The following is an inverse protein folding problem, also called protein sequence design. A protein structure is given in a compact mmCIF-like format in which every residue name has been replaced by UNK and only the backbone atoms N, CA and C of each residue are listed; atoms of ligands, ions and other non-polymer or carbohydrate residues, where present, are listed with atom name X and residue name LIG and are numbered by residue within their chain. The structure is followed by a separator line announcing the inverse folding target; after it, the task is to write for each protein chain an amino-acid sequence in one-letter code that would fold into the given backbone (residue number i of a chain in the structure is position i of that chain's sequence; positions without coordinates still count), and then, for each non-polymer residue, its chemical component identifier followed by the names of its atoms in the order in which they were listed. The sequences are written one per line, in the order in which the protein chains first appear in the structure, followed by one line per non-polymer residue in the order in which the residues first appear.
data_IF_769135903039
#
_entry.id   IF_769135903039
#
_cell.length_a   1.000
_cell.length_b   1.000
_cell.length_c   1.000
_cell.angle_alpha   90.00
_cell.angle_beta   90.00
_cell.angle_gamma   90.00
#
_symmetry.space_group_name_H-M   'P 1'
#
loop_
_entity.id
_entity.type
_entity.pdbx_description
1 polymer ?
#
# COMPACT_ATOMS: atom_id res chain seq x y z
N UNK A 1 -8.07 -25.76 -6.27
CA UNK A 1 -6.71 -25.98 -5.01
C UNK A 1 -7.76 -26.34 -4.07
N UNK A 2 -7.37 -27.20 -3.22
CA UNK A 2 -8.20 -27.80 -2.07
C UNK A 2 -8.23 -26.96 -1.23
N UNK A 3 -9.06 -26.25 -0.63
CA UNK A 3 -9.24 -25.73 0.93
C UNK A 3 -8.35 -25.61 2.14
N UNK A 4 -8.42 -27.26 2.39
CA UNK A 4 -7.32 -27.50 3.49
C UNK A 4 -5.76 -27.35 2.59
N UNK A 5 -5.24 -27.04 1.35
CA UNK A 5 -4.19 -26.75 1.29
C UNK A 5 -3.77 -25.07 1.04
N UNK A 6 -4.97 -24.79 0.87
CA UNK A 6 -4.71 -22.99 0.83
C UNK A 6 -4.32 -22.15 2.41
N UNK A 7 -5.03 -23.43 3.65
CA UNK A 7 -5.26 -23.03 4.98
C UNK A 7 -3.92 -23.12 5.24
N UNK A 8 -3.61 -24.37 4.93
CA UNK A 8 -1.95 -25.04 5.48
C UNK A 8 -0.88 -23.80 4.99
N UNK A 9 -1.19 -23.06 3.58
CA UNK A 9 -0.31 -22.49 3.07
C UNK A 9 -0.29 -20.95 3.72
N UNK A 10 -1.60 -20.23 3.78
CA UNK A 10 -1.90 -19.77 5.07
C UNK A 10 -1.01 -19.21 6.36
N UNK A 11 -1.40 -20.23 7.24
CA UNK A 11 -0.69 -20.77 8.19
C UNK A 11 0.74 -20.68 8.28
N UNK A 12 1.15 -21.36 7.20
CA UNK A 12 2.77 -21.26 7.03
C UNK A 12 3.56 -19.75 6.46
N UNK A 13 3.55 -19.12 5.95
CA UNK A 13 3.79 -18.21 4.80
C UNK A 13 3.29 -16.54 5.15
N UNK A 14 1.64 -16.66 5.19
CA UNK A 14 0.98 -15.38 5.52
C UNK A 14 0.26 -15.35 7.07
N UNK A 15 0.88 -16.40 7.98
CA UNK A 15 0.07 -16.13 9.48
C UNK A 15 -0.02 -14.39 9.62
N UNK A 16 -1.44 -13.67 10.18
CA UNK A 16 -1.39 -12.77 10.33
C UNK A 16 -0.59 -12.53 12.21
N UNK A 17 0.04 -11.45 12.22
CA UNK A 17 0.18 -10.91 13.69
C UNK A 17 -1.00 -11.09 14.32
N UNK A 18 -0.56 -10.93 15.57
CA UNK A 18 -2.00 -11.03 16.64
C UNK A 18 -3.14 -10.06 16.43
N UNK A 19 -2.13 -8.57 16.49
CA UNK A 19 -3.35 -7.39 16.50
C UNK A 19 -4.05 -7.34 15.10
N UNK A 20 -3.28 -8.57 14.01
CA UNK A 20 -4.20 -7.63 12.86
C UNK A 20 -5.64 -8.44 12.49
N UNK A 21 -5.58 -9.88 12.92
CA UNK A 21 -6.48 -10.29 12.77
C UNK A 21 -7.70 -9.43 13.53
N UNK A 22 -8.02 -8.91 14.42
CA UNK A 22 -8.87 -8.01 15.57
C UNK A 22 -9.02 -6.98 14.93
N UNK A 23 -7.86 -6.11 14.42
CA UNK A 23 -7.98 -4.93 13.32
C UNK A 23 -8.74 -4.92 11.95
N UNK A 24 -8.24 -6.02 11.31
CA UNK A 24 -9.11 -6.47 10.32
C UNK A 24 -10.71 -6.74 9.90
N UNK A 25 -10.97 -7.43 11.46
CA UNK A 25 -12.58 -7.28 11.45
C UNK A 25 -12.89 -6.42 11.56
N UNK A 26 -12.33 -5.33 12.80
CA UNK A 26 -13.07 -4.14 13.00
C UNK A 26 -12.84 -3.14 11.93
N UNK A 27 -12.60 -3.73 10.89
CA UNK A 27 -12.17 -2.92 9.78
C UNK A 27 -12.91 -3.29 8.07
N UNK A 28 -13.84 -4.58 8.45
CA UNK A 28 -14.08 -4.86 7.36
C UNK A 28 -14.78 -4.03 6.29
N UNK A 29 -15.78 -3.10 6.71
CA UNK A 29 -16.11 -2.32 5.82
C UNK A 29 -15.21 -1.37 4.99
N UNK A 30 -13.90 -1.32 5.15
CA UNK A 30 -12.53 -0.03 4.69
C UNK A 30 -11.61 -1.63 3.99
N UNK A 31 -12.36 -2.65 3.34
CA UNK A 31 -11.55 -3.36 2.49
C UNK A 31 -10.33 -3.86 2.93
N UNK A 32 -9.59 -3.90 4.19
CA UNK A 32 -8.46 -4.59 4.44
C UNK A 32 -7.75 -5.66 3.71
N UNK A 33 -6.37 -5.53 3.76
CA UNK A 33 -5.65 -6.61 2.97
C UNK A 33 -6.09 -8.13 3.61
N UNK A 34 -6.59 -8.85 2.87
CA UNK A 34 -6.23 -10.42 3.38
C UNK A 34 -4.79 -10.91 3.97
N UNK A 35 -4.82 -11.57 4.64
CA UNK A 35 -3.43 -12.69 5.00
C UNK A 35 -2.66 -12.61 4.18
N UNK A 36 -2.86 -12.68 2.98
CA UNK A 36 -1.72 -13.28 1.82
C UNK A 36 -1.15 -11.80 1.21
N UNK A 37 -1.94 -10.52 1.22
CA UNK A 37 -1.80 -10.01 0.70
C UNK A 37 -1.11 -8.57 1.51
N UNK A 38 -1.26 -9.19 3.02
CA UNK A 38 -0.43 -8.66 4.41
C UNK A 38 0.90 -9.24 3.81
N UNK A 39 1.32 -10.44 3.95
CA UNK A 39 2.03 -11.00 3.79
C UNK A 39 3.07 -10.57 2.41
N UNK A 40 2.12 -10.53 1.29
CA UNK A 40 2.84 -9.92 -0.06
C UNK A 40 3.31 -8.55 0.25
N UNK A 41 3.02 -7.38 1.08
CA UNK A 41 3.19 -6.20 1.62
C UNK A 41 4.55 -6.15 2.37
N UNK A 42 3.99 -6.93 3.20
CA UNK A 42 5.60 -7.37 4.35
C UNK A 42 6.94 -7.82 3.50
N UNK A 43 7.04 -8.94 2.96
CA UNK A 43 7.82 -9.18 1.48
C UNK A 43 8.33 -7.93 0.35
N UNK A 44 7.45 -7.52 0.19
CA UNK A 44 7.63 -6.16 -0.60
C UNK A 44 9.23 -4.68 -0.10
N UNK A 45 8.60 -4.66 1.21
CA UNK A 45 9.13 -3.95 2.25
C UNK A 45 10.25 -4.50 2.59
N UNK A 46 9.99 -5.79 2.68
CA UNK A 46 11.90 -6.40 2.89
C UNK A 46 12.53 -6.11 1.58
N UNK A 47 11.93 -6.65 0.99
CA UNK A 47 12.91 -6.94 -0.91
C UNK A 47 13.34 -5.73 -1.19
N UNK A 48 12.73 -4.35 -0.91
CA UNK A 48 13.24 -3.00 -1.05
C UNK A 48 14.59 -2.41 -0.18
N UNK A 49 14.22 -3.25 1.12
CA UNK A 49 14.55 -2.18 2.28
C UNK A 49 14.14 -1.32 2.50
N UNK A 50 13.00 -1.37 3.02
CA UNK A 50 12.11 0.31 2.77
C UNK A 50 12.47 0.43 4.22
N UNK A 51 13.00 2.05 4.68
CA UNK A 51 13.26 3.22 5.27
C UNK A 51 12.27 4.22 5.42
N UNK A 52 11.24 4.60 4.27
CA UNK A 52 10.62 5.44 4.14
C UNK A 52 9.57 4.59 2.91
N UNK A 53 7.85 4.41 3.93
CA UNK A 53 6.60 4.08 3.62
C UNK A 53 5.97 4.94 3.20
N UNK A 54 4.89 5.37 2.00
CA UNK A 54 3.78 6.20 1.75
C UNK A 54 2.90 5.38 1.51
N UNK A 55 1.41 5.26 2.10
CA UNK A 55 0.39 4.27 2.12
C UNK A 55 -0.87 5.60 1.75
N UNK A 56 -2.15 5.64 0.94
CA UNK A 56 -2.81 6.27 0.56
C UNK A 56 -4.22 5.13 0.74
N UNK A 57 -5.26 5.54 1.62
CA UNK A 57 -5.82 4.48 2.54
C UNK A 57 -5.43 3.94 3.40
N UNK A 58 -5.80 3.88 4.38
CA UNK A 58 -5.00 3.71 5.87
C UNK A 58 -5.83 1.83 6.27
N UNK A 59 -6.86 1.57 5.19
CA UNK A 59 -7.65 0.16 5.56
C UNK A 59 -7.56 -0.42 6.68
N UNK A 60 -7.88 0.42 7.80
CA UNK A 60 -8.16 0.11 9.55
C UNK A 60 -6.91 -0.01 9.91
N UNK A 61 -6.18 0.30 9.14
CA UNK A 61 -4.59 0.32 10.29
C UNK A 61 -4.11 -1.20 9.49
N UNK A 62 -4.63 -2.17 9.17
CA UNK A 62 -4.32 -3.58 8.83
C UNK A 62 -2.85 -3.68 8.06
N UNK A 63 -2.68 -3.21 6.97
CA UNK A 63 -1.61 -2.87 6.11
C UNK A 63 -0.35 -2.22 7.37
N UNK A 64 -0.32 -1.39 8.08
CA UNK A 64 0.74 -0.72 9.00
C UNK A 64 1.00 -2.17 9.71
N UNK A 65 0.47 -3.00 10.47
CA UNK A 65 0.41 -3.87 11.40
C UNK A 65 1.29 -4.89 10.66
N UNK A 66 1.51 -5.12 9.54
CA UNK A 66 2.23 -5.85 9.05
C UNK A 66 3.47 -5.36 7.90
N UNK A 67 3.61 -4.25 8.08
CA UNK A 67 4.83 -3.32 7.49
C UNK A 67 5.42 -2.66 8.47
N UNK A 68 5.16 -1.74 9.62
CA UNK A 68 5.78 -1.66 10.74
C UNK A 68 6.95 -2.53 11.40
N UNK A 69 6.60 -3.46 11.35
CA UNK A 69 7.69 -4.93 11.99
C UNK A 69 8.69 -5.28 11.29
N UNK A 70 8.58 -4.49 9.89
CA UNK A 70 9.64 -4.87 8.68
C UNK A 70 10.12 -3.89 8.77
N UNK A 71 10.43 -2.52 9.45
CA UNK A 71 11.12 -1.07 9.22
C UNK A 71 11.92 -1.04 10.52
N UNK A 72 13.11 -0.85 10.04
CA UNK A 72 14.50 -0.35 10.76
C UNK A 72 14.05 0.55 11.55
N UNK A 73 14.99 0.47 12.62
CA UNK A 73 14.29 1.70 14.09
C UNK A 73 14.32 3.36 13.63
N UNK A 74 14.49 3.40 12.18
CA UNK A 74 14.58 4.96 11.26
C UNK A 74 13.32 4.95 11.11
N UNK A 75 12.79 4.03 10.14
CA UNK A 75 12.03 3.32 9.85
C UNK A 75 10.45 4.25 9.65
N UNK A 76 10.28 5.12 8.70
CA UNK A 76 8.29 5.62 8.68
C UNK A 76 7.88 5.07 8.05
N UNK A 77 6.47 4.69 8.02
CA UNK A 77 5.42 4.72 7.27
C UNK A 77 4.43 5.94 7.90
N UNK A 78 4.48 6.74 6.36
CA UNK A 78 3.08 7.88 6.26
C UNK A 78 2.17 6.88 5.75
N UNK A 79 0.87 7.12 6.58
CA UNK A 79 -0.17 6.38 6.12
C UNK A 79 -1.37 7.92 6.43
N UNK A 80 -1.91 8.03 4.84
CA UNK A 80 -2.56 9.07 5.00
C UNK A 80 -4.18 8.51 4.50
N UNK A 81 -5.40 9.15 5.01
CA UNK A 81 -6.67 8.59 5.00
C UNK A 81 -7.73 9.44 4.91
N UNK A 82 -8.54 9.75 3.84
CA UNK A 82 -9.39 11.33 3.80
C UNK A 82 -10.82 10.93 4.84
N UNK A 83 -10.83 9.55 4.72
CA UNK A 83 -12.36 9.34 6.18
C UNK A 83 -12.08 9.18 7.64
N UNK A 84 -12.36 10.08 8.58
CA UNK A 84 -12.62 9.94 9.52
C UNK A 84 -12.34 9.06 10.38
N UNK A 85 -13.70 8.06 10.04
CA UNK A 85 -13.99 6.55 10.85
C UNK A 85 -12.55 6.10 10.25
N UNK A 86 -12.16 5.85 8.98
CA UNK A 86 -11.65 5.33 8.81
C UNK A 86 -9.96 5.33 9.25
N UNK A 87 -9.82 6.62 9.50
CA UNK A 87 -8.60 6.76 10.23
C UNK A 87 -8.32 6.68 11.51
N UNK A 88 -9.94 7.20 12.15
CA UNK A 88 -9.65 6.33 13.73
C UNK A 88 -9.39 5.18 13.76
N UNK A 89 -10.27 3.61 12.78
CA UNK A 89 -10.03 2.57 13.08
C UNK A 89 -8.26 2.42 13.12
N UNK A 90 -7.46 3.41 12.15
CA UNK A 90 -6.14 2.45 11.57
C UNK A 90 -5.44 3.46 12.97
N UNK A 91 -5.85 4.73 13.22
CA UNK A 91 -5.06 4.97 14.81
C UNK A 91 -5.03 3.66 16.12
N UNK A 92 -6.18 3.58 15.59
CA UNK A 92 -6.36 2.40 17.26
C UNK A 92 -5.76 1.19 17.01
N UNK A 93 -6.01 0.89 16.02
CA UNK A 93 -5.04 -0.50 15.44
C UNK A 93 -3.43 -0.37 15.88
N UNK A 94 -2.81 0.86 14.70
CA UNK A 94 -1.60 1.34 15.42
C UNK A 94 -1.16 1.53 16.49
N UNK A 95 -1.87 2.08 17.51
CA UNK A 95 -1.80 2.26 18.83
C UNK A 95 -1.77 0.51 19.48
N UNK A 96 -1.94 0.08 18.92
CA UNK A 96 -1.61 -1.91 19.89
C UNK A 96 -0.33 -2.37 19.43
N UNK A 97 0.27 -1.32 19.06
CA UNK A 97 1.77 -2.02 18.67
C UNK A 97 3.13 -1.11 19.03
N UNK A 98 4.04 -1.95 19.50
CA UNK A 98 5.14 -1.30 20.02
C UNK A 98 5.46 -0.49 19.52
N UNK A 99 6.03 -0.66 18.08
CA UNK A 99 6.17 0.62 17.20
C UNK A 99 5.79 1.38 16.52
N UNK A 100 4.32 1.79 17.32
CA UNK A 100 3.34 2.90 16.85
C UNK A 100 3.67 4.20 16.37
N UNK A 101 4.84 4.85 17.61
CA UNK A 101 6.05 6.10 16.61
C UNK A 101 6.54 6.21 15.70
N UNK A 102 6.37 4.88 14.80
CA UNK A 102 7.50 4.64 13.38
C UNK A 102 5.97 4.90 12.48
N UNK A 103 4.66 5.27 12.80
CA UNK A 103 3.76 5.42 11.92
C UNK A 103 3.20 6.98 12.07
N UNK A 104 3.21 7.44 11.08
CA UNK A 104 2.47 9.11 10.69
C UNK A 104 1.49 8.71 9.99
N UNK A 105 0.49 8.86 11.02
CA UNK A 105 -1.00 8.67 10.41
C UNK A 105 -1.62 10.45 10.44
N UNK A 106 -2.08 10.18 9.03
CA UNK A 106 -2.28 11.41 8.51
C UNK A 106 -4.06 11.63 7.93
N UNK A 107 -4.97 12.55 8.61
CA UNK A 107 -6.44 12.69 8.21
C UNK A 107 -6.17 14.10 7.36
N UNK A 108 -7.10 13.64 6.06
CA UNK A 108 -6.17 14.50 4.65
C UNK A 108 -6.23 13.79 3.95
N UNK A 109 -7.00 15.37 2.72
CA UNK A 109 -6.90 14.76 1.39
C UNK A 109 -5.80 14.05 1.01
N UNK A 110 -6.07 13.06 0.25
CA UNK A 110 -4.10 12.53 -0.32
C UNK A 110 -3.48 13.82 -1.35
N UNK A 111 -4.52 14.17 -2.13
CA UNK A 111 -3.51 15.33 -3.30
C UNK A 111 -2.54 16.07 -2.11
N UNK A 112 -3.63 17.02 -1.86
CA UNK A 112 -2.86 18.01 -0.47
C UNK A 112 -1.68 17.45 0.30
N UNK A 113 -1.39 16.35 1.01
CA UNK A 113 -0.88 15.91 1.95
C UNK A 113 0.47 15.45 1.11
N UNK A 114 0.78 14.60 0.36
CA UNK A 114 1.35 14.24 -1.22
C UNK A 114 2.31 15.26 -1.45
N UNK A 115 1.66 16.11 -1.81
CA UNK A 115 2.46 17.37 -2.89
C UNK A 115 3.13 18.30 -1.36
N UNK A 116 3.25 17.90 -0.18
CA UNK A 116 4.31 18.16 1.05
C UNK A 116 5.13 17.42 1.28
N UNK A 117 5.58 16.09 0.66
CA UNK A 117 6.22 15.08 0.60
C UNK A 117 7.74 15.31 -0.03
N UNK A 118 8.65 15.24 0.43
CA UNK A 118 9.54 15.03 -0.22
C UNK A 118 9.97 13.93 -1.44
N UNK A 119 10.97 14.66 -2.53
CA UNK A 119 11.08 13.81 -3.97
C UNK A 119 11.52 12.75 -3.01
N UNK A 120 12.07 11.60 -3.95
CA UNK A 120 12.79 10.10 -4.36
C UNK A 120 13.12 9.89 -2.38
N UNK A 121 11.95 10.82 -1.58
CA UNK A 121 12.31 9.66 -0.10
C UNK A 121 11.61 8.41 0.53
N UNK A 122 10.77 7.92 -0.82
CA UNK A 122 10.12 6.61 -0.57
C UNK A 122 10.75 5.33 -1.12
N UNK A 123 10.93 4.35 -0.21
CA UNK A 123 11.12 3.27 -0.78
C UNK A 123 9.93 2.27 -1.79
N UNK A 124 9.20 2.40 -0.87
CA UNK A 124 7.23 1.58 -1.06
C UNK A 124 6.15 2.63 -1.14
N UNK A 125 5.65 2.84 -2.08
CA UNK A 125 3.95 2.92 -2.09
C UNK A 125 3.08 2.27 -2.16
N UNK A 126 1.99 2.69 -1.48
CA UNK A 126 1.00 1.61 -1.42
C UNK A 126 -0.28 2.55 -1.57
N UNK A 127 -0.99 2.03 -2.73
CA UNK A 127 -2.30 2.96 -3.32
C UNK A 127 -3.57 2.04 -2.71
N UNK A 128 -4.23 1.95 -1.94
CA UNK A 128 -5.63 1.37 -1.05
C UNK A 128 -6.88 1.88 -1.31
N UNK A 129 -6.75 3.44 -1.90
CA UNK A 129 -7.75 4.33 -2.14
C UNK A 129 -8.71 4.21 -3.23
N UNK A 130 -9.83 5.17 -3.39
CA UNK A 130 -10.99 4.95 -4.17
C UNK A 130 -10.02 5.29 -5.85
N UNK A 131 -10.58 4.29 -6.89
CA UNK A 131 -10.34 4.46 -8.30
C UNK A 131 -9.78 5.90 -8.45
N UNK A 132 -11.03 6.67 -8.09
CA UNK A 132 -11.08 8.34 -8.37
C UNK A 132 -10.29 9.14 -8.91
N UNK A 133 -9.04 8.52 -7.51
CA UNK A 133 -7.85 9.57 -7.29
C UNK A 133 -6.40 9.01 -7.72
N UNK A 134 -6.81 7.82 -8.07
CA UNK A 134 -5.72 7.05 -8.47
C UNK A 134 -4.30 7.56 -9.17
N UNK A 135 -4.99 8.37 -10.77
CA UNK A 135 -4.59 8.45 -11.74
C UNK A 135 -3.65 10.11 -11.51
N UNK A 136 -4.40 10.66 -10.50
CA UNK A 136 -4.02 12.10 -10.10
C UNK A 136 -3.15 11.57 -9.30
N UNK A 137 -2.95 10.62 -8.70
CA UNK A 137 -1.68 9.97 -7.44
C UNK A 137 -0.59 9.34 -8.25
N UNK A 138 -0.49 8.93 -9.47
CA UNK A 138 0.18 8.21 -10.15
C UNK A 138 1.73 9.63 -10.24
N UNK A 139 1.26 10.90 -10.34
CA UNK A 139 2.55 11.85 -11.00
C UNK A 139 2.89 11.96 -9.14
N UNK A 140 2.47 12.20 -8.29
CA UNK A 140 3.20 12.26 -6.91
C UNK A 140 3.81 11.17 -6.74
N UNK A 141 3.16 9.45 -6.73
CA UNK A 141 4.11 8.85 -6.51
C UNK A 141 5.24 8.42 -7.51
N UNK A 142 5.30 8.91 -8.52
CA UNK A 142 6.47 9.06 -9.33
C UNK A 142 7.50 9.85 -8.75
N UNK A 143 7.35 11.23 -8.17
CA UNK A 143 7.81 11.61 -7.79
C UNK A 143 8.19 11.67 -6.51
N UNK A 144 7.48 10.96 -5.34
CA UNK A 144 7.85 10.55 -4.17
C UNK A 144 8.94 9.27 -4.45
N UNK A 145 8.93 8.19 -4.97
CA UNK A 145 9.74 7.21 -5.27
C UNK A 145 10.94 7.15 -5.76
N UNK A 146 11.81 6.63 -4.95
CA UNK A 146 13.24 6.78 -5.07
C UNK A 146 13.24 5.97 -6.80
N UNK A 147 14.42 6.07 -7.57
CA UNK A 147 14.94 4.76 -7.98
C UNK A 147 14.87 3.56 -7.55
N UNK A 148 14.23 2.22 -8.37
CA UNK A 148 14.42 1.53 -7.58
C UNK A 148 13.11 1.02 -6.54
N UNK A 149 12.69 1.50 -6.24
CA UNK A 149 11.36 1.71 -5.14
C UNK A 149 10.13 0.98 -6.19
N UNK A 150 8.98 0.56 -4.90
CA UNK A 150 8.31 -0.08 -5.77
C UNK A 150 6.72 0.49 -5.25
N UNK A 151 6.31 0.39 -5.68
CA UNK A 151 4.56 0.79 -6.25
C UNK A 151 3.73 -0.47 -6.16
N UNK A 152 2.83 -0.54 -4.99
CA UNK A 152 2.06 -1.73 -5.23
C UNK A 152 0.07 -0.94 -5.32
N UNK A 153 -0.47 -1.31 -6.00
CA UNK A 153 -2.11 -1.01 -6.18
C UNK A 153 -3.34 -1.85 -6.45
N UNK A 154 -3.54 -1.67 -4.88
CA UNK A 154 -5.00 -3.09 -4.82
C UNK A 154 -6.07 -2.35 -5.65
N UNK A 155 -7.03 -3.07 -6.08
CA UNK A 155 -8.16 -3.65 -6.50
C UNK A 155 -8.42 -2.80 -8.16
N UNK A 156 -6.66 -3.43 -9.01
CA UNK A 156 -7.02 -2.87 -10.07
C UNK A 156 -7.46 -3.85 -11.20
N UNK A 157 -8.00 -4.35 -10.34
CA UNK A 157 -9.38 -5.15 -11.86
C UNK A 157 -10.66 -5.24 -11.38
N UNK A 158 -11.09 -4.12 -10.09
CA UNK A 158 -12.53 -4.28 -9.94
C UNK A 158 -13.72 -4.02 -10.83
N UNK A 159 -14.54 -4.14 -11.00
CA UNK A 159 -15.07 -4.14 -11.63
C UNK A 159 -16.43 -3.15 -11.42
N UNK A 160 -17.40 -2.25 -12.36
CA UNK A 160 -18.17 -1.26 -11.99
C UNK A 160 -18.13 0.05 -12.29
N UNK A 161 -18.94 1.00 -11.50
CA UNK A 161 -18.96 2.72 -11.93
C UNK A 161 -17.33 3.22 -12.08
N UNK A 162 -16.46 2.28 -11.35
CA UNK A 162 -14.89 3.12 -11.27
C UNK A 162 -14.12 2.60 -12.56
N UNK A 163 -14.62 1.04 -12.89
CA UNK A 163 -13.59 0.82 -14.12
C UNK A 163 -13.21 1.77 -15.09
N UNK A 164 -13.80 2.41 -15.74
CA UNK A 164 -12.64 3.25 -16.82
C UNK A 164 -11.91 4.41 -16.37
N UNK A 165 -12.16 4.84 -14.57
CA UNK A 165 -11.03 5.07 -14.09
C UNK A 165 -9.93 5.03 -14.06
N UNK A 166 -9.97 3.36 -13.80
CA UNK A 166 -8.94 2.34 -13.36
C UNK A 166 -8.26 1.89 -14.88
N UNK A 167 -9.03 2.14 -15.80
CA UNK A 167 -8.43 1.36 -17.22
C UNK A 167 -7.64 3.06 -17.51
N UNK A 168 -7.73 4.35 -17.40
CA UNK A 168 -7.22 5.28 -17.17
C UNK A 168 -5.76 5.57 -16.77
N UNK A 169 -5.76 5.46 -15.54
CA UNK A 169 -4.84 4.80 -14.53
C UNK A 169 -3.68 3.55 -14.89
N UNK A 170 -4.64 2.67 -15.32
CA UNK A 170 -3.20 1.46 -15.97
C UNK A 170 -2.80 1.87 -16.88
N UNK A 171 -3.40 2.65 -18.47
CA UNK A 171 -2.89 3.03 -19.38
C UNK A 171 -1.71 4.25 -19.16
N UNK A 172 -1.84 5.12 -18.05
CA UNK A 172 -1.46 6.01 -17.67
C UNK A 172 0.24 5.59 -17.11
N UNK A 173 -0.18 4.16 -16.48
CA UNK A 173 1.22 3.97 -15.59
C UNK A 173 1.92 2.58 -16.95
N UNK A 174 0.96 2.28 -17.85
CA UNK A 174 1.65 1.80 -18.82
C UNK A 174 2.48 2.20 -20.12
N UNK A 175 2.25 3.57 -20.21
CA UNK A 175 2.89 4.57 -21.22
C UNK A 175 4.13 5.49 -20.28
N UNK A 176 4.15 5.32 -19.12
CA UNK A 176 5.29 5.71 -18.26
C UNK A 176 5.98 5.56 -18.30
N UNK A 177 7.07 5.71 -19.10
CA UNK A 177 8.65 4.80 -19.18
C UNK A 177 9.39 5.09 -17.89
N UNK A 178 8.89 5.93 -16.94
CA UNK A 178 9.97 5.64 -15.45
C UNK A 178 9.23 4.52 -14.51
N UNK A 179 8.47 3.65 -15.19
CA UNK A 179 7.97 2.31 -14.35
C UNK A 179 8.31 1.32 -15.84
N UNK A 180 8.46 0.07 -14.81
CA UNK A 180 8.14 -1.23 -15.13
C UNK A 180 7.18 -1.49 -14.76
N UNK A 181 6.06 -1.94 -14.76
CA UNK A 181 4.66 -2.36 -13.83
C UNK A 181 4.31 -4.42 -14.73
N UNK A 182 3.50 -4.59 -13.53
CA UNK A 182 2.45 -5.71 -14.42
C UNK A 182 1.68 -5.99 -13.28
N UNK A 183 0.78 -6.73 -13.43
CA UNK A 183 -0.52 -7.03 -12.93
C UNK A 183 -0.82 -8.38 -12.20
N UNK A 184 -1.19 -8.96 -10.80
CA UNK A 184 -1.52 -10.08 -10.48
C UNK A 184 -3.15 -10.27 -10.70
N UNK A 185 -3.62 -10.99 -10.73
CA UNK A 185 -5.16 -11.68 -10.68
C UNK A 185 -5.55 -11.78 -9.09
N UNK A 186 -5.21 -11.34 -8.21
CA UNK A 186 -4.76 -10.88 -6.75
C UNK A 186 -6.17 -10.30 -6.44
N UNK A 187 -6.40 -10.17 -4.93
CA UNK A 187 -6.73 -9.00 -4.09
C UNK A 187 -7.88 -7.99 -4.88
N UNK A 188 -8.76 -8.81 -5.73
CA UNK A 188 -9.34 -7.67 -7.11
C UNK A 188 -8.40 -7.41 -8.11
N UNK A 189 -7.61 -7.47 -8.70
CA UNK A 189 -5.72 -6.71 -9.20
C UNK A 189 -5.20 -6.08 -7.88
N UNK A 190 -4.01 -6.52 -8.40
CA UNK A 190 -2.90 -5.75 -7.56
C UNK A 190 -2.04 -5.76 -8.91
N UNK A 191 -1.48 -4.48 -8.79
CA UNK A 191 -0.43 -3.95 -9.59
C UNK A 191 0.92 -3.59 -8.85
N UNK A 192 1.77 -4.61 -9.39
CA UNK A 192 3.58 -4.07 -9.17
C UNK A 192 3.69 -3.32 -10.31
N UNK A 193 4.53 -2.40 -9.64
CA UNK A 193 5.17 -1.20 -10.39
C UNK A 193 6.56 -1.07 -9.76
N UNK A 194 7.55 -1.15 -10.83
CA UNK A 194 8.96 -0.44 -10.16
C UNK A 194 9.29 0.64 -10.74
N UNK A 195 10.01 1.84 -9.83
CA UNK A 195 10.29 2.95 -10.62
C UNK A 195 11.78 2.66 -11.14
N UNK A 196 11.95 2.96 -12.50
CA UNK A 196 13.03 3.27 -13.02
C UNK A 196 14.25 4.24 -12.63
N UNK A 197 15.24 3.64 -13.01
CA UNK A 197 16.52 5.21 -13.04
C UNK A 197 16.01 6.21 -14.17
N UNK A 198 15.84 7.20 -13.95
CA UNK A 198 15.88 8.37 -14.64
C UNK A 198 16.95 8.37 -16.15
N UNK A 199 16.27 8.33 -17.44
CA UNK A 199 17.40 7.96 -18.67
C UNK A 199 18.81 8.97 -18.58
N UNK A 200 18.59 10.02 -17.63
CA UNK A 200 20.58 10.90 -17.52
C UNK A 200 21.29 10.29 -16.64
N UNK A 201 20.83 9.04 -15.87
CA UNK A 201 21.98 8.97 -15.17
C UNK A 201 23.07 7.49 -15.32
N UNK A 202 22.98 6.98 -17.05
CA UNK A 202 23.38 6.02 -17.46
C UNK A 202 24.37 6.39 -18.75
#
# INVERSE_FOLDING_TARGET
MDETVRDEVRRLLAAEPEPTTAARQRAEATSPPEPEIGALLRWAARTVSARGIVEVGAAGGVSALWLVPELPERGVLTSIEPDPHAHALATDAVASIAASSRVRSILGDPLTVLDRLSDGAYDLAILQSQPAATTALLTHVRRLLRPGGVLLVRGALRHGEHAEVLARFLQALADDAAFTATVLPVDDGLVLATRLEDAADV
#
